data_IF_101638392888
#
_entry.id   IF_101638392888
#
_cell.length_a   1.000
_cell.length_b   1.000
_cell.length_c   1.000
_cell.angle_alpha   90.00
_cell.angle_beta   90.00
_cell.angle_gamma   90.00
#
_symmetry.space_group_name_H-M   'P 1'
#
loop_
_entity.id
_entity.type
_entity.pdbx_description
1 polymer ?
#
# COMPACT_ATOMS: atom_id res chain seq x y z
N UNK A 1 51.55 -3.43 36.69
CA UNK A 1 50.96 -4.76 35.67
C UNK A 1 49.39 -3.67 35.44
N UNK A 2 49.51 -2.93 36.73
CA UNK A 2 47.95 -1.94 36.72
C UNK A 2 47.19 -1.42 35.81
N UNK A 3 48.14 -0.70 34.50
CA UNK A 3 47.74 0.33 33.59
C UNK A 3 46.94 -0.29 32.39
N UNK A 4 47.52 -1.48 32.11
CA UNK A 4 46.95 -2.33 30.94
C UNK A 4 45.71 -2.83 30.98
N UNK A 5 45.31 -3.57 32.35
CA UNK A 5 43.90 -3.40 32.87
C UNK A 5 42.91 -2.86 32.22
N UNK A 6 42.86 -1.51 33.00
CA UNK A 6 41.83 -0.55 32.74
C UNK A 6 41.84 0.22 31.29
N UNK A 7 42.99 -0.04 30.77
CA UNK A 7 42.91 0.15 28.99
C UNK A 7 41.75 -0.56 28.49
N UNK A 8 41.49 -1.96 28.86
CA UNK A 8 40.62 -2.78 28.27
C UNK A 8 39.23 -2.47 28.79
N UNK A 9 39.10 -2.42 30.00
CA UNK A 9 37.61 -2.07 30.62
C UNK A 9 36.79 -0.95 29.56
N UNK A 10 37.70 0.46 29.59
CA UNK A 10 37.37 1.58 29.24
C UNK A 10 36.97 0.99 27.60
N UNK A 11 37.72 0.31 26.78
CA UNK A 11 37.41 0.25 25.40
C UNK A 11 36.17 -0.83 25.51
N UNK A 12 35.88 -2.11 26.48
CA UNK A 12 34.74 -2.92 26.35
C UNK A 12 33.63 -1.66 26.79
N UNK A 13 33.57 -1.34 27.88
CA UNK A 13 32.50 0.20 28.14
C UNK A 13 31.91 0.67 26.82
N UNK A 14 33.19 1.11 26.65
CA UNK A 14 32.48 2.09 25.19
C UNK A 14 32.19 1.33 24.16
N UNK A 15 32.40 0.32 23.63
CA UNK A 15 31.90 -0.97 22.88
C UNK A 15 30.21 -1.13 23.59
N UNK A 16 30.36 -1.36 24.59
CA UNK A 16 28.92 -1.65 25.12
C UNK A 16 27.87 -0.32 25.24
N UNK A 17 28.30 1.02 25.02
CA UNK A 17 27.54 2.17 25.20
C UNK A 17 27.02 2.33 23.43
N UNK A 18 28.26 1.93 22.69
CA UNK A 18 27.94 2.49 21.25
C UNK A 18 27.51 1.42 20.40
N UNK A 19 26.88 -0.07 21.28
CA UNK A 19 25.92 -0.81 20.82
C UNK A 19 24.74 -0.72 21.22
N UNK A 20 24.73 -0.44 22.77
CA UNK A 20 23.40 -0.01 23.03
C UNK A 20 23.05 1.37 22.58
N UNK A 21 23.87 2.04 22.10
CA UNK A 21 22.74 3.21 20.89
C UNK A 21 22.51 2.75 19.76
N UNK A 22 23.31 1.76 19.29
CA UNK A 22 22.89 1.32 17.74
C UNK A 22 21.86 0.42 17.89
N UNK A 23 21.48 -0.34 19.26
CA UNK A 23 20.43 -0.98 19.61
C UNK A 23 19.34 -0.06 19.76
N UNK A 24 19.51 1.06 20.41
CA UNK A 24 17.90 1.97 20.81
C UNK A 24 17.50 2.62 19.36
N UNK A 25 18.20 2.63 18.59
CA UNK A 25 17.72 3.03 17.17
C UNK A 25 17.75 4.83 16.93
N UNK A 26 17.07 5.06 15.77
CA UNK A 26 17.03 6.48 16.28
C UNK A 26 15.62 6.52 16.69
N UNK A 27 15.41 7.41 17.75
CA UNK A 27 14.55 8.27 18.27
C UNK A 27 12.82 8.58 17.77
N UNK A 28 11.96 7.67 17.27
CA UNK A 28 10.69 8.25 16.27
C UNK A 28 9.66 9.38 16.81
N UNK A 29 10.23 10.79 16.99
CA UNK A 29 9.55 11.56 17.26
C UNK A 29 8.41 11.66 16.91
N UNK A 30 7.59 10.73 16.30
CA UNK A 30 5.96 10.32 15.93
C UNK A 30 5.94 8.82 15.37
N UNK A 31 4.57 8.41 15.70
CA UNK A 31 4.17 7.48 15.27
C UNK A 31 2.74 7.62 14.17
N UNK A 32 3.15 7.59 12.80
CA UNK A 32 2.33 7.66 11.74
C UNK A 32 1.24 6.32 11.43
N UNK A 33 0.45 6.47 11.32
CA UNK A 33 -0.78 5.71 10.83
C UNK A 33 -1.63 6.06 9.49
N UNK A 34 -2.06 5.04 8.86
CA UNK A 34 -2.42 5.09 7.32
C UNK A 34 -3.25 4.05 7.39
N UNK A 35 -4.44 3.87 7.15
CA UNK A 35 -5.45 2.86 6.81
C UNK A 35 -6.22 3.88 5.75
N UNK A 36 -6.79 2.39 4.91
CA UNK A 36 -7.37 2.59 3.88
C UNK A 36 -9.18 2.16 4.43
N UNK A 37 -9.71 2.69 4.58
CA UNK A 37 -11.40 2.21 4.64
C UNK A 37 -11.68 1.32 3.40
N UNK A 38 -11.31 0.93 2.35
CA UNK A 38 -11.20 -0.25 1.33
C UNK A 38 -9.95 -0.39 0.45
N UNK A 39 -9.76 -1.59 0.08
CA UNK A 39 -8.53 -1.79 -0.33
C UNK A 39 -8.73 -1.59 -2.44
N UNK A 40 -10.05 -1.62 -2.20
CA UNK A 40 -10.31 -1.56 -3.72
C UNK A 40 -11.60 -0.67 -4.08
N UNK A 41 -11.83 0.08 -5.37
CA UNK A 41 -12.74 1.19 -5.57
C UNK A 41 -13.02 1.06 -6.76
N UNK A 42 -14.19 1.40 -7.63
CA UNK A 42 -14.39 1.38 -9.18
C UNK A 42 -13.93 2.74 -9.39
N UNK A 43 -13.52 3.33 -10.74
CA UNK A 43 -13.28 4.31 -11.13
C UNK A 43 -14.39 5.17 -11.17
N UNK A 44 -14.31 6.25 -10.61
CA UNK A 44 -15.58 7.66 -10.11
C UNK A 44 -16.03 7.37 -9.05
N UNK A 45 -15.89 6.36 -8.17
CA UNK A 45 -16.25 5.91 -6.67
C UNK A 45 -15.37 6.62 -5.75
N UNK A 46 -15.56 7.06 -4.49
CA UNK A 46 -15.21 7.88 -3.67
C UNK A 46 -13.89 7.03 -2.40
N UNK A 47 -13.47 6.82 -1.82
CA UNK A 47 -12.97 6.18 -0.64
C UNK A 47 -12.34 6.93 0.38
N UNK A 48 -11.70 6.30 1.59
CA UNK A 48 -11.39 7.61 2.34
C UNK A 48 -9.91 6.52 3.36
N UNK A 49 -9.36 7.39 3.43
CA UNK A 49 -7.91 6.89 4.19
C UNK A 49 -7.99 8.08 5.45
N UNK A 50 -7.85 6.95 6.75
CA UNK A 50 -7.91 7.56 7.79
C UNK A 50 -6.15 7.85 8.03
N UNK A 51 -5.75 9.07 8.25
CA UNK A 51 -4.34 9.32 8.71
C UNK A 51 -4.22 9.59 10.00
N UNK A 52 -3.19 9.51 10.45
CA UNK A 52 -2.60 9.90 12.32
C UNK A 52 -1.29 10.26 12.31
N UNK A 53 -1.05 11.51 12.54
CA UNK A 53 0.16 11.67 13.39
C UNK A 53 0.50 11.99 14.65
N UNK A 54 0.82 10.84 15.43
CA UNK A 54 1.09 10.50 17.40
C UNK A 54 2.20 11.17 18.01
N UNK A 55 2.34 12.35 18.50
CA UNK A 55 3.16 13.02 19.04
C UNK A 55 3.91 12.77 20.26
N UNK A 56 4.62 11.89 20.54
CA UNK A 56 5.24 10.51 21.38
C UNK A 56 5.69 11.49 22.47
N UNK A 57 6.61 12.42 22.44
CA UNK A 57 7.86 13.22 23.33
C UNK A 57 6.60 14.57 24.17
N UNK A 58 7.41 14.86 25.04
CA UNK A 58 7.44 16.13 25.77
C UNK A 58 7.73 17.43 25.08
N UNK A 59 8.27 17.09 23.71
CA UNK A 59 8.93 18.03 23.60
C UNK A 59 8.07 18.94 22.22
N UNK A 60 7.81 20.31 22.04
CA UNK A 60 7.06 20.67 21.04
C UNK A 60 7.65 20.60 19.75
N UNK A 61 6.84 20.20 18.74
CA UNK A 61 7.15 19.53 17.65
C UNK A 61 6.90 20.94 16.34
N UNK A 62 7.65 21.43 15.90
CA UNK A 62 7.37 22.38 14.57
C UNK A 62 7.01 21.63 13.26
N UNK A 63 5.90 21.10 13.08
CA UNK A 63 5.31 20.20 12.12
C UNK A 63 4.38 21.23 11.05
N UNK A 64 5.67 21.13 9.97
CA UNK A 64 4.94 22.60 8.46
C UNK A 64 4.15 22.36 7.78
N UNK A 65 3.92 20.69 7.55
CA UNK A 65 3.13 20.28 6.72
C UNK A 65 3.03 18.49 6.14
N UNK A 66 1.97 18.11 6.14
CA UNK A 66 1.87 16.62 5.65
C UNK A 66 1.43 16.63 3.93
N UNK A 67 2.67 15.69 3.67
CA UNK A 67 1.88 15.06 2.60
C UNK A 67 1.30 13.50 2.31
N UNK A 68 0.41 13.49 1.72
CA UNK A 68 -0.83 12.13 1.36
C UNK A 68 -0.17 11.46 0.14
N UNK A 69 0.41 10.88 -0.70
CA UNK A 69 0.53 10.67 -2.15
C UNK A 69 0.01 9.20 -2.48
N UNK A 70 -0.93 9.02 -3.52
CA UNK A 70 -0.82 7.94 -4.34
C UNK A 70 0.04 8.03 -4.89
N UNK A 71 0.56 6.82 -5.10
CA UNK A 71 2.09 6.74 -6.50
C UNK A 71 1.38 5.15 -7.04
N UNK A 72 1.32 5.55 -8.64
CA UNK A 72 0.91 4.19 -9.52
C UNK A 72 0.87 4.65 -10.92
N UNK A 73 -0.43 4.41 -11.80
CA UNK A 73 -0.12 4.70 -13.22
C UNK A 73 0.10 5.97 -13.21
N UNK A 74 -0.56 6.99 -12.06
CA UNK A 74 -0.21 8.46 -12.15
C UNK A 74 0.05 8.64 -10.71
N UNK A 75 1.02 9.87 -10.43
CA UNK A 75 1.48 10.09 -9.50
C UNK A 75 0.34 11.40 -8.50
N UNK A 76 -0.52 11.42 -7.80
CA UNK A 76 -1.55 12.05 -7.27
C UNK A 76 -0.58 12.46 -5.71
N UNK A 77 0.02 14.21 -6.05
CA UNK A 77 0.07 14.36 -4.25
C UNK A 77 -0.83 15.55 -3.37
N UNK A 78 -0.73 15.36 -1.96
CA UNK A 78 -1.85 16.09 -1.63
C UNK A 78 -0.69 16.78 -0.15
N UNK A 79 -0.70 17.78 -0.50
CA UNK A 79 0.18 18.79 0.83
C UNK A 79 -0.81 19.62 1.15
N UNK A 80 -0.71 19.41 2.94
CA UNK A 80 -1.40 20.37 3.72
C UNK A 80 -1.29 20.59 4.68
N UNK A 81 -1.42 21.82 5.65
CA UNK A 81 -0.77 22.16 7.03
C UNK A 81 -1.44 20.99 8.14
N UNK A 82 -1.09 20.93 9.20
CA UNK A 82 -1.44 20.65 10.55
C UNK A 82 -3.22 20.98 10.98
N UNK A 83 -3.53 22.64 10.40
CA UNK A 83 -5.04 22.14 10.48
C UNK A 83 -6.10 21.74 9.33
N UNK A 84 -5.50 21.49 8.05
CA UNK A 84 -5.87 20.38 7.80
C UNK A 84 -6.50 21.24 6.05
N UNK A 85 -5.46 22.67 6.04
CA UNK A 85 -5.84 23.19 5.09
C UNK A 85 -4.66 23.01 3.82
N UNK A 86 -5.50 22.83 2.65
CA UNK A 86 -4.74 22.42 1.54
C UNK A 86 -3.61 23.66 1.08
N UNK A 87 -2.34 23.16 0.70
CA UNK A 87 -1.58 23.80 0.53
C UNK A 87 -1.28 23.51 -1.19
N UNK A 88 -1.09 22.48 -1.64
CA UNK A 88 -0.97 22.10 -3.09
C UNK A 88 -1.47 20.87 -3.18
N UNK A 89 -1.73 20.57 -4.71
CA UNK A 89 -2.17 19.25 -5.15
C UNK A 89 -3.41 18.87 -4.99
N UNK A 90 -3.82 18.01 -4.04
CA UNK A 90 -5.31 17.35 -3.78
C UNK A 90 -6.24 17.25 -4.95
N UNK A 91 -5.99 17.22 -6.17
CA UNK A 91 -6.83 16.37 -6.94
C UNK A 91 -7.49 15.09 -6.62
N UNK A 92 -9.20 15.99 -6.99
CA UNK A 92 -10.25 15.33 -6.28
C UNK A 92 -10.18 14.46 -5.33
N UNK A 93 -9.02 15.65 -4.42
CA UNK A 93 -9.59 14.73 -2.66
C UNK A 93 -9.93 15.96 -1.83
N UNK A 94 -10.60 15.74 -0.89
CA UNK A 94 -10.67 16.64 0.51
C UNK A 94 -10.42 16.03 1.68
N UNK A 95 -10.01 16.96 2.55
CA UNK A 95 -9.09 16.65 3.52
C UNK A 95 -10.15 17.04 5.23
N UNK A 96 -10.44 16.27 6.14
CA UNK A 96 -11.53 16.80 7.01
C UNK A 96 -10.39 16.31 8.55
N UNK A 97 -10.20 16.57 9.21
CA UNK A 97 -9.48 17.08 10.22
C UNK A 97 -10.35 16.11 11.31
N UNK A 98 -9.99 15.35 12.16
CA UNK A 98 -11.09 14.44 12.96
C UNK A 98 -10.84 14.84 14.08
N UNK A 99 -9.21 14.92 14.66
CA UNK A 99 -9.00 15.03 16.35
C UNK A 99 -8.10 16.86 16.12
N UNK A 100 -8.24 17.28 17.06
CA UNK A 100 -7.84 18.83 17.22
C UNK A 100 -6.57 17.98 18.46
N UNK A 101 -5.43 18.22 18.33
CA UNK A 101 -4.55 18.71 19.67
C UNK A 101 -4.65 20.11 19.91
N UNK A 102 -4.48 20.49 21.02
CA UNK A 102 -4.45 21.99 21.46
C UNK A 102 -2.49 22.48 20.60
N UNK A 103 -3.07 23.82 20.40
CA UNK A 103 -1.75 24.18 19.65
C UNK A 103 -1.68 24.68 21.09
N UNK A 104 0.16 24.76 20.93
CA UNK A 104 0.88 25.28 22.02
C UNK A 104 2.01 26.44 21.58
N UNK A 105 2.00 27.22 21.43
CA UNK A 105 2.95 28.17 21.27
C UNK A 105 4.18 27.97 21.75
N UNK A 106 5.34 27.62 20.45
CA UNK A 106 6.39 27.50 20.64
C UNK A 106 7.12 28.60 21.33
N UNK A 107 6.53 29.35 22.52
CA UNK A 107 7.53 30.08 23.34
C UNK A 107 8.65 29.19 23.97
N UNK A 108 10.03 29.00 23.01
CA UNK A 108 10.87 28.85 23.45
C UNK A 108 11.65 29.99 24.15
N UNK A 109 12.41 29.71 25.45
CA UNK A 109 12.88 31.09 26.10
C UNK A 109 13.89 31.41 24.72
N UNK A 110 13.57 32.29 23.93
CA UNK A 110 14.49 33.58 22.79
C UNK A 110 15.26 34.38 23.64
N UNK A 111 16.51 34.22 23.59
CA UNK A 111 17.46 35.35 24.19
C UNK A 111 17.45 36.04 22.69
N UNK A 112 16.66 37.14 22.63
CA UNK A 112 16.18 37.97 22.04
C UNK A 112 16.98 38.90 20.39
N UNK A 113 16.77 37.41 19.48
CA UNK A 113 17.06 37.79 18.18
C UNK A 113 16.14 37.38 17.33
N UNK A 114 14.49 38.24 17.23
CA UNK A 114 13.84 38.04 16.57
C UNK A 114 13.35 37.22 15.03
N UNK A 115 13.01 35.98 15.55
CA UNK A 115 12.50 35.59 14.13
C UNK A 115 11.59 34.77 14.47
N UNK A 116 9.83 34.99 14.03
CA UNK A 116 8.80 33.88 13.75
C UNK A 116 8.35 33.12 15.18
N UNK A 117 7.42 33.32 15.21
CA UNK A 117 6.04 32.67 16.44
C UNK A 117 5.80 31.85 15.47
N UNK A 118 6.62 30.27 15.40
CA UNK A 118 6.27 29.33 14.72
C UNK A 118 5.06 28.64 15.99
N UNK A 119 3.90 27.71 15.49
CA UNK A 119 3.01 26.86 16.02
C UNK A 119 4.03 25.92 16.56
N UNK A 120 3.51 25.12 17.23
CA UNK A 120 4.20 23.91 17.96
C UNK A 120 2.85 23.01 18.06
N UNK A 121 3.03 21.80 17.87
CA UNK A 121 2.19 20.75 18.40
C UNK A 121 3.19 20.23 19.72
N UNK A 122 2.14 19.88 20.98
CA UNK A 122 2.27 19.47 22.02
C UNK A 122 1.90 17.75 21.91
N UNK A 123 1.84 16.74 23.14
CA UNK A 123 1.84 15.61 23.07
C UNK A 123 0.07 15.43 22.47
N UNK A 124 0.65 14.61 21.27
CA UNK A 124 -1.35 14.29 21.15
C UNK A 124 -1.37 13.92 19.68
N UNK A 125 -2.57 13.63 19.38
CA UNK A 125 -2.63 13.04 17.86
C UNK A 125 -3.45 13.41 17.10
N UNK A 126 -2.59 14.23 15.83
CA UNK A 126 -3.18 14.73 15.01
C UNK A 126 -3.85 13.79 13.89
N UNK A 127 -5.30 13.58 13.20
CA UNK A 127 -6.34 12.45 12.86
C UNK A 127 -7.05 13.51 12.06
N UNK A 128 -6.80 12.95 10.71
CA UNK A 128 -7.19 13.37 9.22
C UNK A 128 -8.00 11.79 8.97
N UNK A 129 -9.77 12.40 8.21
CA UNK A 129 -10.03 11.62 6.92
C UNK A 129 -9.53 12.05 5.54
N UNK A 130 -8.84 11.82 4.91
CA UNK A 130 -8.73 11.97 3.23
C UNK A 130 -9.78 11.40 2.42
N UNK A 131 -11.06 11.82 1.90
CA UNK A 131 -12.04 11.11 1.19
C UNK A 131 -11.12 11.64 -0.38
N UNK A 132 -10.51 10.62 -1.20
CA UNK A 132 -10.29 10.73 -2.70
C UNK A 132 -11.83 10.51 -3.53
N UNK A 133 -11.94 11.45 -4.43
CA UNK A 133 -12.71 10.53 -5.75
C UNK A 133 -11.95 10.35 -6.87
N UNK A 134 -12.22 8.97 -7.63
CA UNK A 134 -11.51 8.41 -8.24
C UNK A 134 -11.71 9.00 -9.52
N UNK A 135 -12.99 9.36 -9.82
CA UNK A 135 -13.38 9.84 -11.38
C UNK A 135 -12.22 10.18 -11.89
N UNK A 136 -11.11 10.97 -11.74
CA UNK A 136 -10.10 11.77 -12.35
C UNK A 136 -8.71 10.82 -12.34
N UNK A 137 -9.02 9.36 -11.88
CA UNK A 137 -7.65 9.24 -11.76
C UNK A 137 -7.38 8.02 -12.72
N UNK A 138 -6.64 7.45 -13.27
CA UNK A 138 -5.83 6.57 -14.53
C UNK A 138 -5.90 4.74 -13.35
N UNK A 139 -6.91 4.00 -13.86
CA UNK A 139 -7.13 2.61 -12.98
C UNK A 139 -5.37 2.19 -13.17
N UNK A 140 -5.57 1.27 -12.08
CA UNK A 140 -4.38 0.88 -11.69
C UNK A 140 -3.88 0.34 -10.04
N UNK A 141 -3.28 -0.16 -9.81
CA UNK A 141 -2.23 -0.15 -8.63
C UNK A 141 -1.86 0.85 -7.76
N UNK A 142 -2.10 1.46 -6.89
CA UNK A 142 -1.51 2.98 -5.89
C UNK A 142 -0.90 2.63 -4.98
N UNK A 143 0.15 3.22 -4.72
CA UNK A 143 1.10 2.50 -3.34
C UNK A 143 0.19 3.90 -3.12
N UNK A 144 0.34 3.83 -1.35
CA UNK A 144 -0.05 4.85 -0.59
C UNK A 144 1.24 5.20 0.79
N UNK A 145 1.14 6.37 0.74
CA UNK A 145 2.14 7.38 1.74
C UNK A 145 1.48 8.01 2.25
N UNK A 146 2.28 8.56 3.29
CA UNK A 146 1.90 9.21 4.58
C UNK A 146 2.81 9.98 4.94
N UNK A 147 2.93 11.21 4.71
CA UNK A 147 4.70 11.67 4.74
C UNK A 147 4.53 13.27 6.22
N UNK A 148 5.26 13.13 6.71
CA UNK A 148 5.56 14.41 7.84
C UNK A 148 7.13 15.16 7.80
N UNK A 149 6.76 16.54 7.25
CA UNK A 149 7.45 17.48 7.57
C UNK A 149 7.72 18.28 8.33
N UNK A 150 9.03 18.29 9.11
CA UNK A 150 9.58 18.82 10.39
C UNK A 150 10.35 20.19 9.64
N UNK A 151 10.48 21.40 10.05
CA UNK A 151 11.23 22.90 9.38
C UNK A 151 11.32 22.34 8.01
N UNK A 152 10.77 21.67 6.96
CA UNK A 152 10.41 21.37 5.58
C UNK A 152 11.70 20.51 5.15
N UNK A 153 11.58 19.56 6.21
CA UNK A 153 12.45 18.26 6.07
C UNK A 153 12.21 17.39 6.03
N UNK A 154 11.76 16.04 5.53
CA UNK A 154 11.12 14.74 5.79
C UNK A 154 11.46 14.30 7.35
N UNK A 155 10.80 13.67 7.80
CA UNK A 155 10.81 13.43 9.15
C UNK A 155 10.51 11.83 9.20
N UNK A 156 9.46 11.76 8.36
CA UNK A 156 8.64 10.47 8.86
C UNK A 156 8.06 9.88 7.68
N UNK A 157 7.74 8.92 7.21
CA UNK A 157 6.66 8.50 6.29
C UNK A 157 6.03 6.96 6.74
N UNK A 158 4.80 6.97 6.05
CA UNK A 158 4.35 5.67 6.43
C UNK A 158 3.53 4.93 5.00
N UNK A 159 4.02 4.03 4.53
CA UNK A 159 3.25 3.36 3.68
C UNK A 159 1.98 2.49 4.27
N UNK A 160 0.57 2.43 3.87
CA UNK A 160 -0.34 1.61 4.21
C UNK A 160 -0.21 0.54 2.66
N UNK A 161 -1.94 0.23 2.69
CA UNK A 161 -2.04 -1.30 2.06
C UNK A 161 -2.47 0.00 0.52
N UNK A 162 -2.44 -1.16 -0.80
CA UNK A 162 -1.83 -0.28 -1.84
C UNK A 162 -3.65 -0.17 -1.99
N UNK A 163 -4.28 0.87 -2.99
CA UNK A 163 -5.31 0.92 -3.50
C UNK A 163 -5.49 0.26 -4.69
N UNK A 164 -6.66 -0.21 -5.15
CA UNK A 164 -6.61 -0.78 -6.08
C UNK A 164 -7.67 0.05 -7.03
N UNK A 165 -7.65 0.40 -8.05
CA UNK A 165 -9.06 1.41 -8.73
C UNK A 165 -8.91 0.88 -10.16
N UNK A 166 -10.15 0.41 -10.04
CA UNK A 166 -10.57 -0.69 -11.13
C UNK A 166 -11.80 0.07 -12.23
N UNK A 167 -11.72 -0.68 -13.23
CA UNK A 167 -13.17 -0.62 -14.07
C UNK A 167 -13.82 -2.22 -14.82
N UNK A 168 -14.73 -1.98 -14.77
CA UNK A 168 -15.65 -3.07 -15.09
C UNK A 168 -16.24 -3.12 -16.54
N UNK A 169 -15.83 -2.03 -17.14
CA UNK A 169 -16.42 -2.14 -18.56
C UNK A 169 -15.03 -2.44 -19.19
N UNK A 170 -14.04 -2.26 -19.30
CA UNK A 170 -12.96 -2.82 -19.56
C UNK A 170 -12.57 -4.36 -18.90
N UNK A 171 -12.43 -4.99 -20.27
CA UNK A 171 -12.30 -6.67 -20.68
C UNK A 171 -13.94 -7.54 -20.51
N UNK A 172 -14.73 -6.76 -20.67
CA UNK A 172 -16.20 -7.06 -20.68
C UNK A 172 -15.98 -8.15 -21.96
N UNK A 173 -16.69 -9.56 -21.39
CA UNK A 173 -16.59 -10.62 -22.06
C UNK A 173 -15.81 -11.69 -22.20
N UNK A 174 -14.55 -11.27 -22.10
CA UNK A 174 -13.38 -11.89 -22.00
C UNK A 174 -13.08 -13.17 -21.06
N UNK A 175 -13.06 -14.24 -21.60
CA UNK A 175 -12.62 -15.84 -21.00
C UNK A 175 -11.39 -16.24 -21.33
N UNK A 176 -10.79 -16.81 -20.69
CA UNK A 176 -9.26 -17.38 -20.47
C UNK A 176 -9.46 -18.70 -19.63
N UNK A 177 -8.53 -19.74 -20.06
CA UNK A 177 -8.67 -20.95 -19.77
C UNK A 177 -6.89 -20.42 -19.71
N UNK A 178 -6.23 -21.31 -18.53
CA UNK A 178 -5.13 -21.59 -18.93
C UNK A 178 -4.42 -22.82 -18.07
N UNK A 179 -2.98 -23.40 -18.61
CA UNK A 179 -2.48 -24.45 -18.17
C UNK A 179 -0.65 -24.70 -17.77
N UNK A 180 -0.42 -25.21 -17.17
CA UNK A 180 0.87 -25.69 -16.44
C UNK A 180 1.56 -24.30 -15.76
N UNK A 181 2.40 -23.57 -16.11
CA UNK A 181 3.39 -22.91 -15.35
C UNK A 181 4.07 -23.25 -14.08
N UNK A 182 4.22 -22.48 -13.04
CA UNK A 182 5.00 -22.42 -11.57
C UNK A 182 4.54 -22.21 -10.64
N UNK A 183 4.58 -22.96 -9.46
CA UNK A 183 4.11 -22.15 -8.15
C UNK A 183 4.99 -21.89 -7.29
N UNK A 184 5.10 -21.18 -6.43
CA UNK A 184 5.67 -19.92 -5.95
C UNK A 184 7.45 -20.18 -6.04
N UNK A 185 7.98 -20.09 -7.27
CA UNK A 185 9.11 -20.03 -8.39
C UNK A 185 9.47 -21.43 -8.34
N UNK A 186 8.96 -22.50 -8.10
CA UNK A 186 9.08 -23.90 -7.95
C UNK A 186 9.59 -24.40 -9.51
N UNK A 187 10.70 -25.07 -9.14
CA UNK A 187 11.69 -25.70 -10.67
C UNK A 187 10.55 -26.64 -11.72
N UNK A 188 9.64 -27.49 -10.91
CA UNK A 188 9.31 -28.41 -11.66
C UNK A 188 7.42 -28.11 -12.27
N UNK A 189 7.46 -27.78 -13.52
CA UNK A 189 6.06 -27.57 -14.21
C UNK A 189 4.85 -28.28 -13.23
N UNK A 190 3.74 -27.54 -12.58
CA UNK A 190 3.11 -27.94 -11.91
C UNK A 190 1.43 -28.48 -13.04
N UNK A 191 0.78 -29.36 -12.34
CA UNK A 191 -0.62 -29.57 -12.93
C UNK A 191 -1.30 -28.56 -12.70
N UNK A 192 -1.56 -27.08 -13.21
CA UNK A 192 -1.96 -25.52 -13.04
C UNK A 192 -3.24 -25.62 -13.73
N UNK A 193 -4.17 -25.17 -13.20
CA UNK A 193 -5.36 -24.64 -14.11
C UNK A 193 -5.92 -23.74 -13.71
N UNK A 194 -6.38 -22.30 -14.56
CA UNK A 194 -6.42 -20.96 -14.20
C UNK A 194 -7.83 -21.21 -15.00
N UNK A 195 -9.24 -21.04 -15.08
CA UNK A 195 -10.51 -20.60 -15.90
C UNK A 195 -10.86 -19.78 -14.93
N UNK A 196 -11.58 -18.57 -16.43
CA UNK A 196 -12.35 -17.21 -15.58
C UNK A 196 -12.80 -16.55 -17.07
N UNK A 197 -14.52 -15.79 -16.58
CA UNK A 197 -14.32 -15.03 -17.91
C UNK A 197 -14.94 -13.73 -16.91
N UNK A 198 -14.70 -12.41 -17.78
CA UNK A 198 -14.85 -11.46 -17.45
C UNK A 198 -16.79 -10.78 -17.99
N UNK A 199 -17.38 -10.88 -16.92
CA UNK A 199 -18.55 -10.46 -17.32
C UNK A 199 -19.11 -9.75 -18.33
N UNK A 200 -19.81 -9.03 -19.07
CA UNK A 200 -20.53 -8.47 -19.60
C UNK A 200 -21.30 -7.47 -18.74
N UNK A 201 -21.13 -6.10 -18.64
CA UNK A 201 -21.59 -4.76 -18.68
C UNK A 201 -23.59 -5.47 -17.69
N UNK A 202 -23.56 -5.08 -16.80
CA UNK A 202 -24.75 -5.71 -16.12
C UNK A 202 -25.36 -7.15 -16.08
N UNK A 203 -23.97 -7.89 -16.46
CA UNK A 203 -24.98 -9.51 -16.23
C UNK A 203 -24.42 -9.47 -14.54
N UNK A 204 -24.45 -10.63 -14.85
CA UNK A 204 -24.55 -11.23 -13.06
C UNK A 204 -22.83 -11.38 -13.05
N UNK A 205 -22.61 -11.34 -11.82
CA UNK A 205 -20.88 -11.30 -11.06
C UNK A 205 -20.19 -12.77 -11.68
N UNK A 206 -19.22 -12.94 -12.88
CA UNK A 206 -18.64 -14.37 -12.95
C UNK A 206 -17.54 -14.88 -11.97
N UNK A 207 -17.79 -15.85 -11.66
CA UNK A 207 -16.76 -16.68 -10.84
C UNK A 207 -15.41 -17.16 -11.95
N UNK A 208 -14.39 -17.58 -11.40
CA UNK A 208 -12.97 -17.88 -11.91
C UNK A 208 -12.73 -18.88 -10.76
N UNK A 209 -11.58 -19.46 -11.23
CA UNK A 209 -10.97 -20.46 -9.97
C UNK A 209 -9.64 -20.65 -10.57
N UNK A 210 -8.77 -21.16 -9.86
CA UNK A 210 -7.27 -21.91 -10.24
C UNK A 210 -7.18 -22.57 -9.03
N UNK A 211 -6.53 -24.19 -9.79
CA UNK A 211 -5.97 -24.71 -8.97
C UNK A 211 -4.68 -25.16 -9.48
N UNK A 212 -3.88 -25.73 -8.25
CA UNK A 212 -2.27 -25.26 -8.51
C UNK A 212 -1.60 -26.42 -7.77
N UNK A 213 -0.79 -27.48 -8.01
CA UNK A 213 -0.24 -28.43 -7.43
C UNK A 213 1.21 -28.77 -7.88
N UNK A 214 1.90 -28.66 -7.10
CA UNK A 214 3.22 -28.54 -6.91
C UNK A 214 3.62 -29.11 -5.77
N UNK A 215 5.62 -29.53 -5.59
CA UNK A 215 6.39 -29.83 -4.43
C UNK A 215 5.46 -30.26 -2.84
N UNK A 216 4.36 -31.59 -2.99
CA UNK A 216 3.51 -32.00 -1.88
C UNK A 216 2.39 -30.38 -1.25
N UNK A 217 2.26 -29.67 -2.13
CA UNK A 217 1.21 -28.72 -1.87
C UNK A 217 0.38 -28.69 -3.37
N UNK A 218 -0.69 -28.62 -2.66
CA UNK A 218 -1.95 -28.73 -3.79
C UNK A 218 -2.94 -26.74 -2.91
N UNK A 219 -3.19 -25.78 -4.16
CA UNK A 219 -3.84 -24.82 -3.62
C UNK A 219 -5.10 -24.75 -4.50
N UNK A 220 -6.08 -24.18 -4.24
CA UNK A 220 -7.58 -24.08 -4.40
C UNK A 220 -7.71 -22.72 -4.23
N UNK A 221 -7.86 -22.03 -5.11
CA UNK A 221 -8.38 -20.58 -5.07
C UNK A 221 -9.32 -20.24 -6.25
N UNK A 222 -11.05 -19.86 -4.83
CA UNK A 222 -12.53 -19.39 -5.99
C UNK A 222 -12.76 -18.00 -5.91
N UNK A 223 -12.72 -17.33 -6.85
CA UNK A 223 -12.50 -16.21 -6.88
C UNK A 223 -13.84 -15.55 -7.95
N UNK A 224 -14.23 -14.22 -7.62
CA UNK A 224 -15.00 -13.32 -8.55
C UNK A 224 -14.12 -11.96 -9.22
N UNK A 225 -14.53 -11.82 -9.84
CA UNK A 225 -14.35 -10.62 -10.96
C UNK A 225 -13.80 -9.08 -10.35
N UNK A 226 -13.55 -8.85 -10.05
CA UNK A 226 -13.77 -7.58 -9.41
C UNK A 226 -13.68 -6.41 -10.54
N UNK A 227 -12.65 -6.50 -11.57
CA UNK A 227 -12.56 -5.65 -12.77
C UNK A 227 -11.34 -5.36 -13.43
N UNK A 228 -10.93 -4.36 -14.36
CA UNK A 228 -9.66 -4.74 -14.77
C UNK A 228 -9.32 -3.09 -13.91
N UNK A 229 -7.69 -3.82 -14.10
CA UNK A 229 -6.72 -2.85 -13.54
C UNK A 229 -5.90 -1.98 -15.03
N UNK A 230 -5.80 -2.58 -15.91
CA UNK A 230 -5.05 -2.24 -17.37
C UNK A 230 -5.41 -3.00 -18.05
N UNK A 231 -5.96 -2.60 -19.31
CA UNK A 231 -5.52 -3.43 -20.35
C UNK A 231 -5.41 -2.62 -21.72
N UNK A 232 -4.85 -3.31 -22.53
CA UNK A 232 -4.10 -2.82 -24.07
C UNK A 232 -4.26 -3.72 -24.96
N UNK A 233 -3.42 -3.71 -26.36
CA UNK A 233 -3.49 -4.99 -26.74
C UNK A 233 -2.60 -5.91 -26.56
N UNK A 234 -2.01 -5.65 -26.14
CA UNK A 234 -0.88 -7.21 -25.58
C UNK A 234 -0.77 -7.83 -24.26
N UNK A 235 -1.74 -6.73 -23.06
CA UNK A 235 -1.65 -6.74 -21.82
C UNK A 235 -2.42 -6.51 -20.98
N UNK A 236 -3.04 -7.71 -19.98
CA UNK A 236 -4.31 -7.29 -19.55
C UNK A 236 -3.88 -7.44 -17.79
N UNK A 237 -4.61 -6.76 -16.63
CA UNK A 237 -4.36 -7.14 -15.07
C UNK A 237 -5.86 -6.78 -14.68
N UNK A 238 -6.06 -8.05 -13.81
CA UNK A 238 -7.74 -8.28 -13.92
C UNK A 238 -7.38 -8.75 -12.37
N UNK A 239 -8.23 -7.52 -11.36
CA UNK A 239 -8.33 -7.83 -10.10
C UNK A 239 -9.23 -8.84 -9.61
N UNK A 240 -9.02 -9.61 -8.66
CA UNK A 240 -9.75 -10.96 -8.83
C UNK A 240 -10.22 -10.55 -6.93
N UNK A 241 -10.99 -11.34 -6.19
CA UNK A 241 -11.48 -11.43 -4.99
C UNK A 241 -11.88 -13.22 -4.42
N UNK A 242 -11.25 -13.47 -3.52
CA UNK A 242 -11.81 -14.98 -3.26
C UNK A 242 -11.64 -15.69 -2.09
N UNK A 243 -11.89 -17.20 -2.34
CA UNK A 243 -11.45 -18.05 -0.73
C UNK A 243 -10.49 -18.87 -1.45
N UNK A 244 -9.03 -18.71 -0.76
CA UNK A 244 -7.84 -19.45 -0.96
C UNK A 244 -7.35 -20.77 0.01
N UNK A 245 -7.19 -21.38 -0.58
CA UNK A 245 -6.98 -23.19 0.51
C UNK A 245 -5.44 -23.15 -0.11
N UNK A 246 -4.86 -23.40 0.78
CA UNK A 246 -3.42 -24.55 0.92
C UNK A 246 -4.07 -25.63 1.47
N UNK A 247 -3.79 -27.06 0.74
CA UNK A 247 -4.14 -28.67 1.22
C UNK A 247 -5.36 -28.34 2.15
N UNK A 248 -5.33 -28.90 3.35
CA UNK A 248 -6.73 -28.92 3.72
C UNK A 248 -7.06 -28.08 4.99
N UNK A 249 -6.40 -26.51 4.98
CA UNK A 249 -6.41 -25.71 6.08
C UNK A 249 -7.84 -25.06 5.40
N UNK A 250 -7.96 -24.21 6.85
CA UNK A 250 -9.22 -23.30 6.22
C UNK A 250 -9.05 -22.09 4.96
N UNK A 251 -10.46 -21.73 4.52
CA UNK A 251 -10.14 -20.85 3.54
C UNK A 251 -10.09 -19.37 4.37
N UNK A 252 -8.94 -18.71 3.70
CA UNK A 252 -8.40 -17.46 3.34
C UNK A 252 -9.22 -16.45 2.48
N UNK A 253 -9.78 -15.19 2.71
CA UNK A 253 -10.23 -14.50 1.94
C UNK A 253 -8.88 -13.55 1.24
N UNK A 254 -8.71 -13.44 0.46
CA UNK A 254 -7.38 -12.48 -0.56
C UNK A 254 -7.84 -11.90 -1.40
N UNK A 255 -7.11 -11.12 -2.13
CA UNK A 255 -6.96 -10.38 -3.10
C UNK A 255 -6.02 -10.87 -4.35
N UNK A 256 -5.97 -11.45 -5.53
CA UNK A 256 -5.22 -11.45 -6.10
C UNK A 256 -5.14 -10.75 -7.56
N UNK A 257 -4.03 -10.05 -8.32
CA UNK A 257 -4.00 -9.77 -10.03
C UNK A 257 -3.52 -11.04 -10.76
N UNK A 258 -4.55 -10.96 -11.97
CA UNK A 258 -4.35 -12.00 -12.83
C UNK A 258 -3.69 -11.09 -13.65
N UNK A 259 -2.44 -11.37 -14.21
CA UNK A 259 -1.49 -10.39 -15.61
C UNK A 259 -1.74 -11.37 -16.74
N UNK A 260 -2.00 -10.86 -17.74
CA UNK A 260 -2.17 -11.50 -19.02
C UNK A 260 -1.67 -11.19 -20.09
N UNK A 261 -0.59 -11.51 -20.35
CA UNK A 261 0.23 -11.29 -21.38
C UNK A 261 -1.12 -11.85 -22.53
N UNK A 262 -1.45 -11.25 -23.36
CA UNK A 262 -2.17 -11.40 -24.61
C UNK A 262 -1.33 -12.09 -26.30
N UNK A 263 -0.22 -10.79 -25.97
CA UNK A 263 0.54 -11.57 -27.16
C UNK A 263 0.93 -12.84 -27.29
N UNK A 264 1.82 -13.70 -26.11
CA UNK A 264 2.39 -14.66 -25.53
C UNK A 264 1.82 -15.37 -25.19
N UNK A 265 -0.03 -15.17 -25.56
CA UNK A 265 -0.58 -16.21 -24.62
C UNK A 265 0.01 -16.57 -23.52
N UNK A 266 0.24 -15.64 -22.34
CA UNK A 266 1.01 -16.46 -21.42
C UNK A 266 -0.02 -15.48 -19.48
N UNK A 267 -0.59 -16.16 -19.24
CA UNK A 267 -1.23 -15.61 -17.50
C UNK A 267 -0.55 -16.20 -15.94
N UNK A 268 -0.63 -14.87 -15.83
CA UNK A 268 0.04 -15.15 -14.30
C UNK A 268 -0.77 -14.93 -13.30
N UNK A 269 -0.50 -15.45 -12.08
CA UNK A 269 -1.88 -14.59 -10.76
C UNK A 269 -0.84 -14.82 -9.62
N UNK A 270 -0.74 -13.64 -9.13
CA UNK A 270 -0.04 -13.41 -7.81
C UNK A 270 -1.19 -12.73 -7.03
N UNK A 271 -1.04 -13.47 -5.42
CA UNK A 271 -1.67 -13.13 -4.75
C UNK A 271 -0.84 -13.12 -3.12
N UNK A 272 -1.00 -12.36 -1.86
CA UNK A 272 -0.70 -12.47 -0.40
C UNK A 272 0.07 -13.91 -0.70
N UNK A 273 -0.71 -14.87 -0.86
CA UNK A 273 -0.05 -16.57 -0.15
C UNK A 273 0.16 -17.45 -1.35
N UNK A 274 0.13 -16.97 -2.55
CA UNK A 274 0.37 -17.51 -3.54
C UNK A 274 0.86 -16.95 -5.14
N UNK A 275 1.82 -17.63 -5.71
CA UNK A 275 2.04 -16.96 -6.88
C UNK A 275 2.04 -18.12 -8.09
N UNK A 276 1.15 -18.17 -9.17
CA UNK A 276 1.49 -19.43 -10.16
C UNK A 276 1.84 -18.34 -11.48
N UNK A 277 3.40 -18.90 -12.40
CA UNK A 277 3.29 -18.02 -13.56
C UNK A 277 3.64 -19.08 -14.52
N UNK A 278 3.48 -18.28 -15.58
CA UNK A 278 3.80 -19.21 -17.19
C UNK A 278 3.14 -19.71 -17.40
N UNK A 279 1.51 -19.37 -17.04
CA UNK A 279 0.50 -20.52 -17.71
C UNK A 279 0.68 -20.03 -18.99
N UNK A 280 -0.13 -21.35 -19.72
CA UNK A 280 -0.15 -21.00 -20.85
C UNK A 280 -1.81 -21.20 -21.17
N UNK A 281 -2.10 -19.70 -21.82
CA UNK A 281 -3.63 -19.51 -21.74
C UNK A 281 -3.91 -19.44 -23.48
N UNK A 282 -5.17 -19.42 -23.23
CA UNK A 282 -6.08 -19.70 -24.31
C UNK A 282 -7.00 -19.08 -24.09
N UNK A 283 -6.88 -17.44 -25.06
CA UNK A 283 -7.88 -16.50 -25.24
C UNK A 283 -9.27 -17.00 -26.02
N UNK A 284 -10.49 -17.20 -25.59
CA UNK A 284 -11.79 -17.66 -25.92
C UNK A 284 -12.56 -16.51 -26.96
N UNK A 285 -13.26 -15.96 -25.89
CA UNK A 285 -13.96 -14.47 -26.22
C UNK A 285 -13.61 -13.19 -25.96
N UNK A 286 -13.60 -12.15 -26.78
CA UNK A 286 -13.41 -10.72 -26.40
C UNK A 286 -12.00 -10.23 -25.79
N UNK A 287 -11.07 -11.24 -25.79
CA UNK A 287 -9.85 -10.95 -24.56
C UNK A 287 -8.83 -9.91 -25.89
N UNK A 288 -9.05 -9.92 -27.03
CA UNK A 288 -8.25 -9.14 -27.98
C UNK A 288 -8.48 -7.51 -27.87
#
# INVERSE_FOLDING_TARGET
>A
MKSKSIKIFSVLTTATILLLLIMAGPAQAFTLGLISSDQYVRSGQKTTFFVSAKIESNEKMPITKFSFILDGPEKISCEFFPNGTIINGCKGMTIKKVSEVENVSCNGYGYGYGYGYKDCFANGTLSYNITANTKSYKTGIYSTNFITFLDNEQDGEKTGDPLFIVDKTILAGCSVRATGGFLDNGEERSRNKLSFSVPLPNAAPSDGSLQAQGNKKRITYSFEIIGALFNDKNNAQILVNGDFRENRNANVKQLAVINLDKKNKIADIAGKNMNVNDMTATLIERCK
#
